data_IF_558569663712
#
_entry.id   IF_558569663712
#
_cell.length_a   1.000
_cell.length_b   1.000
_cell.length_c   1.000
_cell.angle_alpha   90.00
_cell.angle_beta   90.00
_cell.angle_gamma   90.00
#
_symmetry.space_group_name_H-M   'P 1'
#
loop_
_entity.id
_entity.type
_entity.pdbx_description
1 polymer ?
#
# COMPACT_ATOMS: atom_id res chain seq x y z
N UNK A 1 24.35 6.99 -14.47
CA UNK A 1 23.31 6.22 -14.05
C UNK A 1 23.97 5.22 -12.77
N UNK A 2 23.46 5.55 -11.57
CA UNK A 2 24.24 5.30 -10.44
C UNK A 2 24.04 4.09 -10.29
N UNK A 3 24.73 3.01 -9.54
CA UNK A 3 24.32 2.01 -8.59
C UNK A 3 23.21 2.15 -7.54
N UNK A 4 22.26 1.02 -7.31
CA UNK A 4 21.31 0.89 -6.57
C UNK A 4 21.79 1.20 -5.15
N UNK A 5 22.67 0.67 -4.84
CA UNK A 5 23.55 0.53 -3.45
C UNK A 5 24.68 1.53 -3.80
N UNK A 6 25.05 2.21 -4.15
CA UNK A 6 25.90 3.32 -3.94
C UNK A 6 26.37 4.16 -3.24
N UNK A 7 24.47 4.66 -2.43
CA UNK A 7 24.98 5.96 -1.82
C UNK A 7 25.46 7.11 -2.56
N UNK A 8 25.48 7.26 -3.70
CA UNK A 8 26.77 8.10 -4.44
C UNK A 8 26.18 9.66 -4.22
N UNK A 9 27.03 10.41 -3.39
CA UNK A 9 26.65 11.92 -3.61
C UNK A 9 26.49 12.51 -5.30
N UNK A 10 26.06 13.16 -5.66
CA UNK A 10 25.87 14.12 -6.97
C UNK A 10 24.78 15.28 -7.16
N UNK A 11 25.36 16.31 -7.64
CA UNK A 11 24.38 17.68 -7.40
C UNK A 11 23.33 17.97 -6.55
N UNK A 12 24.25 17.88 -5.71
CA UNK A 12 23.54 18.14 -4.21
C UNK A 12 22.46 16.83 -3.70
N UNK A 13 22.81 15.87 -4.24
CA UNK A 13 21.57 14.50 -3.99
C UNK A 13 22.36 13.65 -3.17
N UNK A 14 21.54 12.67 -2.86
CA UNK A 14 21.62 11.24 -2.44
C UNK A 14 21.24 9.80 -3.62
N UNK A 15 22.06 9.36 -4.25
CA UNK A 15 21.47 8.40 -4.82
C UNK A 15 21.52 7.02 -4.50
N UNK A 16 20.57 6.30 -4.47
CA UNK A 16 20.50 5.08 -3.70
C UNK A 16 18.98 4.33 -3.72
N UNK A 17 18.86 3.22 -3.71
CA UNK A 17 17.30 2.73 -3.32
C UNK A 17 17.76 2.82 -1.88
N UNK A 18 16.41 2.67 -1.07
CA UNK A 18 16.23 3.39 0.02
C UNK A 18 16.13 4.77 0.15
N UNK A 19 17.61 5.48 -0.52
CA UNK A 19 17.44 6.88 -0.20
C UNK A 19 16.45 7.88 -0.13
N UNK A 20 15.45 7.88 -0.45
CA UNK A 20 14.29 8.78 0.02
C UNK A 20 13.21 7.68 1.06
N UNK A 21 12.67 6.79 0.75
CA UNK A 21 11.91 6.32 1.35
C UNK A 21 13.06 4.59 2.22
N UNK A 22 13.04 4.72 3.57
CA UNK A 22 13.19 5.73 4.17
C UNK A 22 14.27 5.65 4.91
N UNK A 23 15.99 5.63 4.12
CA UNK A 23 16.48 5.38 4.74
C UNK A 23 16.97 7.15 5.64
N UNK A 24 17.15 8.00 4.68
CA UNK A 24 17.45 9.46 4.67
C UNK A 24 16.30 9.74 5.94
N UNK A 25 14.92 9.24 6.32
CA UNK A 25 14.54 9.28 7.64
C UNK A 25 14.84 9.36 8.88
N UNK A 26 15.48 7.63 8.88
CA UNK A 26 15.94 6.85 9.98
C UNK A 26 17.43 7.86 10.34
N UNK A 27 18.26 8.51 9.04
CA UNK A 27 19.32 9.04 9.07
C UNK A 27 19.25 10.22 10.10
N UNK A 28 18.11 11.13 10.13
CA UNK A 28 17.98 12.07 10.23
C UNK A 28 17.35 12.37 11.50
N UNK A 29 16.40 11.21 11.73
CA UNK A 29 15.79 10.78 13.65
C UNK A 29 16.77 10.54 14.37
N UNK A 30 17.73 9.36 13.80
CA UNK A 30 19.36 8.99 14.49
C UNK A 30 19.65 10.46 15.08
N UNK A 31 20.60 11.21 14.16
CA UNK A 31 21.04 12.36 14.08
C UNK A 31 20.03 13.45 15.17
N UNK A 32 19.00 13.49 14.77
CA UNK A 32 18.25 14.35 15.54
C UNK A 32 18.05 13.82 17.45
N UNK A 33 18.28 12.85 17.77
CA UNK A 33 18.64 11.97 18.81
C UNK A 33 19.67 12.17 19.70
N UNK A 34 21.32 11.68 18.19
CA UNK A 34 22.20 12.10 18.90
C UNK A 34 22.61 13.56 19.79
N UNK A 35 22.00 13.98 18.61
CA UNK A 35 21.94 16.00 18.88
C UNK A 35 21.36 16.47 20.36
N UNK A 36 19.85 15.92 20.80
CA UNK A 36 19.45 15.95 21.95
C UNK A 36 20.51 15.28 22.91
N UNK A 37 20.49 14.15 23.11
CA UNK A 37 21.59 13.22 24.02
C UNK A 37 22.86 14.41 24.33
N UNK A 38 23.05 14.91 23.19
CA UNK A 38 24.45 15.90 23.66
C UNK A 38 24.34 16.98 23.82
N UNK A 39 22.82 17.37 23.83
CA UNK A 39 22.55 19.11 24.26
C UNK A 39 22.84 19.30 25.89
N UNK A 40 22.24 18.00 26.54
CA UNK A 40 22.63 17.92 28.05
C UNK A 40 20.74 18.29 28.76
N UNK A 41 19.96 18.45 27.74
CA UNK A 41 18.80 18.72 28.07
C UNK A 41 18.08 17.72 28.42
N UNK A 42 17.44 17.59 29.42
CA UNK A 42 16.57 16.36 29.79
C UNK A 42 14.78 17.11 29.33
N UNK A 43 14.42 15.18 28.96
CA UNK A 43 12.97 15.34 28.16
C UNK A 43 12.12 15.36 29.03
N UNK A 44 10.83 15.83 29.21
CA UNK A 44 9.83 15.77 29.85
C UNK A 44 9.10 14.28 29.80
N UNK A 45 9.57 13.39 29.37
CA UNK A 45 9.10 11.95 28.97
C UNK A 45 10.67 11.21 28.04
N UNK A 46 9.79 9.69 27.41
CA UNK A 46 11.13 8.90 26.72
C UNK A 46 11.05 9.49 25.37
N UNK A 47 12.32 9.30 24.66
CA UNK A 47 12.29 9.20 23.07
C UNK A 47 12.29 7.96 23.03
N UNK A 48 11.62 7.61 22.26
CA UNK A 48 11.74 5.46 21.31
C UNK A 48 12.44 5.92 20.11
N UNK A 49 12.93 5.71 19.37
CA UNK A 49 13.72 5.11 18.44
C UNK A 49 13.38 3.65 17.94
N UNK A 50 12.42 3.75 17.38
CA UNK A 50 11.60 2.61 16.02
C UNK A 50 12.13 2.23 15.59
N UNK A 51 12.75 1.17 14.81
CA UNK A 51 13.31 0.76 13.40
C UNK A 51 12.89 -0.80 13.14
N UNK A 52 11.80 -0.88 12.50
CA UNK A 52 11.39 -1.88 11.55
C UNK A 52 12.03 -2.24 10.58
N UNK A 53 11.72 -3.43 10.12
CA UNK A 53 11.80 -3.70 8.60
C UNK A 53 10.75 -4.72 8.25
N UNK A 54 10.45 -5.06 6.63
CA UNK A 54 9.18 -5.95 6.30
C UNK A 54 8.24 -4.92 6.35
N UNK A 55 8.35 -3.55 6.21
CA UNK A 55 7.29 -2.70 6.05
C UNK A 55 6.14 -2.96 4.80
N UNK A 56 7.22 -3.05 3.47
CA UNK A 56 6.43 -3.33 2.16
C UNK A 56 5.84 -4.84 2.01
N UNK A 57 6.01 -5.79 2.36
CA UNK A 57 5.62 -7.16 2.64
C UNK A 57 4.86 -7.72 3.20
N UNK A 58 4.76 -7.43 4.46
CA UNK A 58 3.57 -7.81 5.68
C UNK A 58 3.49 -7.50 7.12
N UNK A 59 4.78 -6.43 7.18
CA UNK A 59 4.50 -5.58 8.31
C UNK A 59 5.05 -6.28 9.64
N UNK A 60 5.96 -7.17 9.47
CA UNK A 60 6.30 -8.29 10.22
C UNK A 60 7.32 -7.34 11.63
N UNK A 61 8.17 -6.17 11.23
CA UNK A 61 8.79 -5.58 12.12
C UNK A 61 7.45 -4.75 13.22
N UNK A 62 6.67 -4.25 12.20
CA UNK A 62 5.71 -3.55 13.64
C UNK A 62 4.60 -4.59 14.35
N UNK A 63 4.18 -5.18 14.04
CA UNK A 63 3.64 -6.02 14.07
C UNK A 63 4.28 -6.80 15.67
N UNK A 64 5.69 -7.10 16.00
CA UNK A 64 6.32 -7.80 16.38
C UNK A 64 6.49 -6.43 17.89
N UNK A 65 6.76 -5.31 17.26
CA UNK A 65 6.68 -3.96 18.10
C UNK A 65 5.40 -3.95 18.74
N UNK A 66 4.32 -4.22 17.98
CA UNK A 66 2.97 -3.89 18.93
C UNK A 66 3.07 -5.14 20.05
N UNK A 67 2.84 -6.41 19.46
CA UNK A 67 3.05 -7.62 20.50
C UNK A 67 3.74 -7.96 21.49
N UNK A 68 4.69 -7.38 21.13
CA UNK A 68 5.86 -7.14 22.52
C UNK A 68 5.20 -5.84 23.62
N UNK A 69 4.37 -4.92 23.16
CA UNK A 69 4.44 -3.89 24.21
C UNK A 69 5.07 -3.25 24.30
N UNK A 70 6.20 -2.92 23.32
CA UNK A 70 6.98 -1.73 23.22
C UNK A 70 6.39 -0.55 22.94
N UNK A 71 5.36 -0.57 22.78
CA UNK A 71 4.50 0.55 22.36
C UNK A 71 3.98 1.14 23.30
N UNK A 72 3.38 0.56 24.46
CA UNK A 72 2.53 0.34 25.50
C UNK A 72 2.73 2.05 26.17
N UNK A 73 1.88 2.69 26.47
CA UNK A 73 2.54 4.41 27.06
C UNK A 73 2.81 5.47 26.06
N UNK A 74 3.07 5.08 25.04
CA UNK A 74 3.83 5.94 23.94
C UNK A 74 2.47 6.88 23.04
N UNK A 75 2.34 8.18 23.71
CA UNK A 75 1.24 9.38 23.62
C UNK A 75 1.05 9.73 22.06
N UNK A 76 2.64 9.78 21.59
CA UNK A 76 2.82 9.97 19.71
C UNK A 76 3.74 9.18 18.88
N UNK A 77 3.79 8.68 17.63
CA UNK A 77 4.46 8.32 16.93
C UNK A 77 4.78 9.19 15.86
N UNK A 78 6.19 9.49 15.38
CA UNK A 78 6.32 9.99 14.19
C UNK A 78 6.96 9.35 13.13
N UNK A 79 6.50 9.29 11.69
CA UNK A 79 6.62 8.21 10.97
C UNK A 79 8.03 8.97 9.94
N UNK A 80 8.72 8.85 9.66
CA UNK A 80 10.22 9.91 9.21
C UNK A 80 9.71 9.33 7.66
N UNK A 81 8.93 8.58 6.97
CA UNK A 81 8.70 8.78 5.72
C UNK A 81 8.62 9.71 4.70
N UNK A 82 9.27 9.82 3.36
CA UNK A 82 8.87 11.06 2.76
C UNK A 82 8.01 11.66 2.28
N UNK A 83 7.44 12.95 3.11
CA UNK A 83 6.53 13.94 2.96
C UNK A 83 6.70 14.85 2.09
N UNK A 84 8.32 15.10 2.01
CA UNK A 84 8.00 16.24 1.12
C UNK A 84 8.19 17.73 2.52
N UNK A 85 8.48 16.93 3.30
CA UNK A 85 8.86 17.99 4.83
C UNK A 85 6.98 18.33 5.38
N UNK A 86 6.26 18.07 4.78
CA UNK A 86 4.96 18.37 5.50
C UNK A 86 4.90 17.20 6.77
N UNK A 87 3.43 17.78 7.45
CA UNK A 87 3.38 16.62 8.17
C UNK A 87 1.94 15.98 7.92
N UNK A 88 1.52 14.67 8.23
CA UNK A 88 0.25 13.98 7.20
C UNK A 88 0.28 12.99 8.86
N UNK A 89 -1.25 13.29 9.00
CA UNK A 89 -2.12 12.96 10.22
C UNK A 89 -3.10 11.87 9.78
N UNK A 90 -2.91 11.50 8.72
CA UNK A 90 -4.00 10.56 8.10
C UNK A 90 -3.53 9.95 6.51
N UNK A 91 -4.11 8.53 6.57
CA UNK A 91 -3.25 7.85 5.36
C UNK A 91 -4.70 7.37 4.78
N UNK A 92 -4.80 6.84 3.88
CA UNK A 92 -5.83 5.79 3.42
C UNK A 92 -5.47 4.39 3.82
N UNK A 93 -6.17 3.25 3.67
CA UNK A 93 -6.08 1.84 4.12
C UNK A 93 -5.84 1.67 2.81
N UNK A 94 -5.26 0.62 2.43
CA UNK A 94 -4.70 -0.32 1.34
C UNK A 94 -5.59 -1.61 1.43
N UNK A 95 -6.82 -2.26 0.60
CA UNK A 95 -7.39 -3.01 0.58
C UNK A 95 -6.43 -3.92 -1.33
N UNK A 96 -5.90 -4.78 -1.33
CA UNK A 96 -6.14 -5.43 -2.52
C UNK A 96 -6.18 -7.03 -2.51
N UNK A 97 -7.22 -7.17 -3.17
CA UNK A 97 -8.15 -8.30 -3.52
C UNK A 97 -7.84 -9.15 -5.21
N UNK A 98 -7.49 -10.18 -5.40
CA UNK A 98 -7.17 -11.18 -6.44
C UNK A 98 -8.85 -12.06 -6.72
N UNK A 99 -9.24 -11.64 -7.73
CA UNK A 99 -10.58 -12.16 -7.69
C UNK A 99 -10.60 -13.15 -9.12
N UNK A 100 -11.32 -14.80 -8.94
CA UNK A 100 -11.07 -15.58 -9.70
C UNK A 100 -12.79 -16.11 -10.44
N UNK A 101 -12.90 -16.00 -11.70
CA UNK A 101 -14.44 -16.61 -11.88
C UNK A 101 -13.91 -17.50 -12.86
N UNK A 102 -14.62 -18.68 -12.84
CA UNK A 102 -14.39 -19.98 -13.66
C UNK A 102 -15.71 -20.01 -14.03
N UNK A 103 -15.93 -20.75 -15.60
CA UNK A 103 -16.70 -20.73 -15.72
C UNK A 103 -16.63 -22.59 -17.23
N UNK A 104 -16.66 -22.63 -17.89
CA UNK A 104 -16.94 -23.61 -18.65
C UNK A 104 -16.71 -23.01 -20.41
N UNK A 105 -15.75 -23.88 -20.74
CA UNK A 105 -14.71 -23.84 -22.48
C UNK A 105 -15.92 -24.44 -23.37
N UNK A 106 -16.45 -23.75 -24.53
CA UNK A 106 -17.25 -24.39 -25.66
C UNK A 106 -16.72 -23.43 -26.97
N UNK A 107 -17.46 -23.93 -28.21
CA UNK A 107 -17.04 -23.20 -29.78
C UNK A 107 -18.18 -21.55 -28.97
N UNK A 108 -17.78 -20.64 -29.53
CA UNK A 108 -18.06 -19.48 -29.48
C UNK A 108 -19.63 -19.21 -30.23
N UNK A 109 -20.27 -19.99 -31.28
CA UNK A 109 -21.04 -20.11 -31.77
C UNK A 109 -21.81 -21.31 -31.42
N UNK A 110 -21.46 -21.83 -30.37
CA UNK A 110 -22.39 -22.79 -29.28
C UNK A 110 -22.62 -22.04 -27.43
N UNK A 111 -22.89 -21.42 -27.54
CA UNK A 111 -22.85 -20.78 -26.10
C UNK A 111 -23.23 -20.98 -25.32
N UNK A 112 -24.56 -21.73 -25.50
CA UNK A 112 -25.79 -22.62 -24.32
C UNK A 112 -24.68 -23.50 -23.86
N UNK A 113 -23.30 -24.60 -24.47
CA UNK A 113 -22.92 -25.10 -24.20
C UNK A 113 -21.30 -25.06 -22.99
N UNK A 114 -21.30 -23.69 -22.80
CA UNK A 114 -19.91 -23.07 -22.16
C UNK A 114 -20.84 -22.25 -21.24
N UNK A 115 -20.06 -21.36 -20.67
CA UNK A 115 -20.06 -20.44 -19.19
C UNK A 115 -18.90 -19.10 -19.92
N UNK A 116 -19.76 -18.23 -19.99
CA UNK A 116 -18.15 -17.09 -20.14
C UNK A 116 -17.62 -16.55 -18.94
N UNK A 117 -16.45 -16.87 -18.45
CA UNK A 117 -16.24 -16.49 -17.34
C UNK A 117 -15.38 -14.89 -17.34
N UNK A 118 -15.49 -14.00 -18.67
CA UNK A 118 -15.09 -12.79 -18.71
C UNK A 118 -16.64 -12.16 -18.24
N UNK A 119 -17.83 -12.86 -19.49
CA UNK A 119 -18.80 -11.40 -18.92
C UNK A 119 -19.35 -11.96 -17.32
N UNK A 120 -18.96 -12.91 -16.50
CA UNK A 120 -19.43 -13.25 -14.88
C UNK A 120 -18.72 -12.40 -14.24
N UNK A 121 -17.43 -12.14 -14.71
CA UNK A 121 -16.44 -10.84 -13.76
C UNK A 121 -16.72 -9.81 -14.41
N UNK A 122 -16.63 -9.35 -15.10
CA UNK A 122 -17.79 -7.90 -15.54
C UNK A 122 -19.01 -7.98 -15.11
N UNK A 123 -20.02 -8.71 -14.88
CA UNK A 123 -20.68 -8.85 -13.97
C UNK A 123 -20.68 -8.61 -12.50
N UNK A 124 -19.59 -9.27 -11.95
CA UNK A 124 -19.12 -9.57 -10.34
C UNK A 124 -18.72 -7.79 -9.89
N UNK A 125 -18.05 -7.42 -10.87
CA UNK A 125 -16.76 -5.85 -10.82
C UNK A 125 -18.29 -5.20 -10.80
N UNK A 126 -19.03 -4.77 -11.38
CA UNK A 126 -20.22 -4.21 -11.44
C UNK A 126 -21.31 -4.43 -10.01
N UNK A 127 -21.41 -5.17 -9.64
CA UNK A 127 -21.82 -4.91 -8.66
C UNK A 127 -21.22 -4.82 -6.92
N UNK A 128 -19.77 -5.23 -7.35
CA UNK A 128 -19.14 -4.62 -6.46
C UNK A 128 -18.77 -2.82 -6.15
N UNK A 129 -18.55 -3.08 -7.26
CA UNK A 129 -18.46 -1.27 -7.44
C UNK A 129 -19.86 -0.18 -7.18
N UNK A 130 -20.94 -0.85 -7.56
CA UNK A 130 -22.31 -0.75 -6.74
C UNK A 130 -22.61 -0.33 -5.33
N UNK A 131 -22.29 -1.98 -5.06
CA UNK A 131 -22.78 -1.93 -3.60
C UNK A 131 -21.72 -1.26 -2.34
N UNK A 132 -20.08 -1.12 -2.51
CA UNK A 132 -19.03 -0.13 -2.14
C UNK A 132 -19.40 1.07 -2.10
N UNK A 133 -20.17 1.58 -3.32
CA UNK A 133 -20.54 2.75 -2.86
C UNK A 133 -19.70 4.22 -2.81
N UNK A 134 -17.99 3.78 -3.07
CA UNK A 134 -16.89 4.44 -2.66
C UNK A 134 -16.82 5.42 -3.33
N UNK A 135 -16.55 6.88 -3.09
CA UNK A 135 -16.15 7.90 -3.86
C UNK A 135 -17.49 9.05 -3.38
N UNK A 136 -18.13 8.49 -2.71
CA UNK A 136 -19.30 10.00 -2.06
C UNK A 136 -19.15 10.33 -0.85
N UNK A 137 -18.35 9.80 -0.13
CA UNK A 137 -17.74 10.00 1.23
C UNK A 137 -16.86 11.09 1.32
N UNK A 138 -16.57 11.72 2.29
CA UNK A 138 -15.32 12.89 1.82
C UNK A 138 -14.22 12.97 3.71
N UNK A 139 -13.45 12.66 3.55
CA UNK A 139 -12.19 12.97 4.59
C UNK A 139 -11.61 13.98 4.03
N UNK A 140 -11.50 15.00 5.30
CA UNK A 140 -11.26 16.88 5.06
C UNK A 140 -9.91 16.45 4.97
N UNK A 141 -9.00 15.73 4.95
CA UNK A 141 -7.61 15.36 4.70
C UNK A 141 -7.12 14.52 3.78
N UNK A 142 -7.93 13.40 3.10
CA UNK A 142 -7.83 12.39 2.14
C UNK A 142 -8.87 12.43 0.81
N UNK A 143 -9.70 13.09 1.15
CA UNK A 143 -11.07 13.58 -0.07
C UNK A 143 -11.48 12.35 0.09
N UNK A 144 -11.81 11.21 -1.14
CA UNK A 144 -12.30 10.13 -0.81
C UNK A 144 -11.82 8.68 -1.33
N UNK A 145 -12.63 7.51 -0.88
CA UNK A 145 -11.71 6.44 -1.17
C UNK A 145 -11.82 5.85 -2.47
N UNK A 146 -11.21 5.07 -3.06
CA UNK A 146 -10.99 4.47 -4.59
C UNK A 146 -11.04 3.39 -4.77
N UNK A 147 -11.83 3.13 -5.99
CA UNK A 147 -11.79 1.67 -6.26
C UNK A 147 -11.25 1.17 -7.82
N UNK A 148 -10.12 0.99 -8.01
CA UNK A 148 -9.45 0.88 -9.19
C UNK A 148 -9.04 -1.27 -9.37
N UNK A 149 -9.93 -1.37 -10.72
CA UNK A 149 -9.60 -2.86 -11.20
C UNK A 149 -7.86 -2.30 -11.88
N UNK A 150 -7.03 -2.78 -10.79
CA UNK A 150 -5.52 -2.68 -11.46
C UNK A 150 -5.39 -3.60 -12.68
N UNK A 151 -5.89 -4.80 -13.00
CA UNK A 151 -5.43 -5.68 -13.78
C UNK A 151 -6.96 -6.77 -13.87
N UNK A 152 -6.69 -6.89 -15.64
CA UNK A 152 -7.97 -7.96 -15.83
C UNK A 152 -7.65 -8.87 -16.58
N UNK A 153 -7.68 -10.41 -16.72
CA UNK A 153 -7.15 -11.02 -17.78
C UNK A 153 -8.36 -12.76 -17.83
N UNK A 154 -8.36 -12.42 -19.38
CA UNK A 154 -9.58 -13.95 -19.69
C UNK A 154 -9.55 -14.25 -20.87
N UNK A 155 -9.86 -15.44 -21.23
CA UNK A 155 -10.13 -15.82 -22.86
C UNK A 155 -8.58 -16.59 -23.44
N UNK A 156 -8.36 -16.93 -24.83
CA UNK A 156 -7.76 -17.52 -25.19
C UNK A 156 -7.38 -17.41 -26.51
N UNK A 157 -8.66 -17.54 -27.28
CA UNK A 157 -8.56 -17.23 -28.50
C UNK A 157 -10.49 -16.18 -29.15
N UNK A 158 -10.55 -15.87 -30.25
CA UNK A 158 -11.92 -15.08 -30.46
C UNK A 158 -13.11 -16.01 -30.99
N UNK A 159 -12.41 -17.83 -31.09
CA UNK A 159 -13.58 -18.40 -31.50
C UNK A 159 -14.15 -19.57 -30.09
N UNK A 160 -13.43 -19.33 -28.68
CA UNK A 160 -13.52 -19.87 -27.68
C UNK A 160 -14.09 -19.41 -26.54
N UNK A 161 -15.50 -19.73 -25.91
CA UNK A 161 -15.33 -19.12 -24.74
C UNK A 161 -14.55 -19.30 -23.89
N UNK A 162 -14.28 -18.46 -22.55
CA UNK A 162 -13.52 -18.03 -21.83
C UNK A 162 -13.55 -18.84 -20.39
N UNK A 163 -13.10 -19.60 -20.04
CA UNK A 163 -13.15 -20.21 -18.69
C UNK A 163 -12.91 -20.09 -17.28
N UNK A 164 -11.87 -19.25 -17.64
CA UNK A 164 -10.87 -18.34 -16.33
C UNK A 164 -11.41 -17.24 -16.89
N UNK A 165 -11.18 -15.85 -15.69
CA UNK A 165 -11.22 -14.76 -15.76
C UNK A 165 -10.31 -14.21 -14.50
N UNK A 166 -9.09 -13.49 -14.32
CA UNK A 166 -8.89 -13.24 -12.83
C UNK A 166 -8.71 -11.63 -13.30
N UNK A 167 -8.80 -10.89 -11.90
CA UNK A 167 -8.95 -9.40 -11.76
C UNK A 167 -8.13 -9.32 -10.38
N UNK A 168 -7.21 -8.11 -10.43
CA UNK A 168 -6.51 -7.79 -9.16
C UNK A 168 -7.48 -6.38 -8.94
N UNK A 169 -7.58 -6.05 -7.88
CA UNK A 169 -8.81 -5.20 -6.85
C UNK A 169 -7.70 -4.01 -6.64
N UNK A 170 -7.06 -2.84 -6.35
CA UNK A 170 -6.88 -1.79 -5.34
C UNK A 170 -7.85 -0.93 -5.19
N UNK A 171 -8.03 -0.95 -3.55
CA UNK A 171 -9.17 -0.02 -3.33
C UNK A 171 -8.54 0.31 -1.79
N UNK A 172 -8.65 2.03 -2.52
CA UNK A 172 -7.90 2.47 -1.27
C UNK A 172 -9.52 3.57 -0.37
N UNK A 173 -9.08 2.73 1.00
CA UNK A 173 -10.62 3.34 2.04
C UNK A 173 -9.58 4.62 2.71
N UNK A 174 -10.83 5.19 3.14
CA UNK A 174 -10.66 6.75 4.33
C UNK A 174 -10.74 6.06 5.74
N UNK A 175 -10.37 6.66 6.47
CA UNK A 175 -11.02 6.30 7.83
C UNK A 175 -12.22 6.59 8.24
N UNK A 176 -13.18 5.84 9.10
CA UNK A 176 -14.43 6.20 9.57
C UNK A 176 -15.39 5.40 8.93
#
# INVERSE_FOLDING_TARGET
MFPPFSGTLHGGKVYGRGAADMKSGLAAMAEAATILARSGGSLSGDLILAFTYDETHGLQGARRLLEGGYLEGVGAVLVGEPSGLDVFIAEKDALWLECRVHGKTAHSSMPHLGQNAVLEMVRFLGRVKERLDLGTERHPLLDKSSFTVSTIRGGVAINVIPDACEAELDIHLIPG
#
